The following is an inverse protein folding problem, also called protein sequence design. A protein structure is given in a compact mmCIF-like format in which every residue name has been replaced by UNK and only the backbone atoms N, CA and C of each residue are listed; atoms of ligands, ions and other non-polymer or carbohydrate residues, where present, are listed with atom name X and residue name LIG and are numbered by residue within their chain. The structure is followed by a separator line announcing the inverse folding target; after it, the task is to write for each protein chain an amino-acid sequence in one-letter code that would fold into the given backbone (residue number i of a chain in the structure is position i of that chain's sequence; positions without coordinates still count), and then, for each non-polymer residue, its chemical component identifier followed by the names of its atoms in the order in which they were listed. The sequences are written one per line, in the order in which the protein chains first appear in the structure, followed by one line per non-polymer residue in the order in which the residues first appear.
data_IF_207535511720
#
_entry.id   IF_207535511720
#
_cell.length_a   1.000
_cell.length_b   1.000
_cell.length_c   1.000
_cell.angle_alpha   90.00
_cell.angle_beta   90.00
_cell.angle_gamma   90.00
#
_symmetry.space_group_name_H-M   'P 1'
#
loop_
_entity.id
_entity.type
_entity.pdbx_description
1 polymer ?
#
# COMPACT_ATOMS: atom_id res chain seq x y z
N UNK A 1 -21.58 8.97 9.01
CA UNK A 1 -21.72 8.86 7.83
C UNK A 1 -22.20 7.70 6.74
N UNK A 2 -22.94 7.84 6.15
CA UNK A 2 -22.88 6.70 5.18
C UNK A 2 -22.13 6.65 4.14
N UNK A 3 -21.44 5.27 3.86
CA UNK A 3 -20.40 5.65 2.69
C UNK A 3 -21.08 6.20 0.88
N UNK A 4 -20.01 7.61 1.26
CA UNK A 4 -20.26 8.15 -0.29
C UNK A 4 -20.51 6.60 -1.49
N UNK A 5 -21.42 5.94 -1.99
CA UNK A 5 -21.37 5.31 -2.64
C UNK A 5 -20.44 6.02 -4.18
N UNK A 6 -20.10 6.18 -4.46
CA UNK A 6 -18.44 6.24 -5.51
C UNK A 6 -19.21 6.33 -6.90
N UNK A 7 -19.76 7.71 -7.50
CA UNK A 7 -20.25 6.90 -8.73
C UNK A 7 -19.75 6.38 -10.03
N UNK A 8 -19.77 5.60 -10.74
CA UNK A 8 -18.47 5.22 -11.70
C UNK A 8 -17.81 6.04 -12.06
N UNK A 9 -18.43 7.72 -12.52
CA UNK A 9 -17.80 8.24 -12.52
C UNK A 9 -15.81 8.78 -11.88
N UNK A 10 -16.14 9.33 -10.55
CA UNK A 10 -15.68 9.52 -9.83
C UNK A 10 -14.85 8.22 -9.50
N UNK A 11 -14.78 6.83 -9.39
CA UNK A 11 -13.97 5.23 -9.55
C UNK A 11 -12.95 5.71 -11.00
N UNK A 12 -13.55 5.98 -11.91
CA UNK A 12 -12.79 6.25 -13.55
C UNK A 12 -11.68 7.27 -12.66
N UNK A 13 -12.10 8.08 -12.66
CA UNK A 13 -10.85 8.79 -12.10
C UNK A 13 -9.61 8.79 -10.65
N UNK A 14 -10.11 8.43 -10.22
CA UNK A 14 -9.13 7.49 -9.31
C UNK A 14 -8.52 6.27 -9.29
N UNK A 15 -9.12 5.40 -10.41
CA UNK A 15 -8.45 4.36 -10.87
C UNK A 15 -7.50 4.97 -12.00
N UNK A 16 -7.63 6.37 -12.64
CA UNK A 16 -6.83 6.81 -13.65
C UNK A 16 -5.84 7.34 -12.77
N UNK A 17 -6.51 8.09 -11.46
CA UNK A 17 -5.21 8.75 -10.79
C UNK A 17 -4.10 7.76 -9.82
N UNK A 18 -5.00 6.43 -9.43
CA UNK A 18 -3.80 5.46 -9.20
C UNK A 18 -2.25 5.14 -10.05
N UNK A 19 -3.24 4.75 -11.42
CA UNK A 19 -2.14 4.19 -12.34
C UNK A 19 -1.15 5.62 -12.40
N UNK A 20 -1.35 6.74 -12.83
CA UNK A 20 -0.46 7.97 -13.20
C UNK A 20 0.35 8.16 -12.24
N UNK A 21 -0.40 8.37 -10.91
CA UNK A 21 0.56 8.45 -9.39
C UNK A 21 1.91 7.47 -9.22
N UNK A 22 1.18 6.03 -9.98
CA UNK A 22 2.37 4.82 -9.77
C UNK A 22 3.21 4.88 -10.96
N UNK A 23 3.01 5.57 -12.22
CA UNK A 23 4.21 5.89 -13.10
C UNK A 23 4.70 7.12 -12.69
N UNK A 24 4.36 8.02 -12.85
CA UNK A 24 4.89 9.19 -12.84
C UNK A 24 4.89 9.93 -11.69
N UNK A 25 4.27 9.92 -10.11
CA UNK A 25 4.66 10.15 -9.28
C UNK A 25 3.47 11.18 -8.83
N UNK A 26 3.61 11.63 -7.62
CA UNK A 26 2.29 12.48 -6.85
C UNK A 26 2.42 13.52 -7.43
N UNK A 27 3.80 14.44 -7.94
CA UNK A 27 4.18 15.58 -8.45
C UNK A 27 3.90 16.35 -9.12
N UNK A 28 4.62 15.06 -10.08
CA UNK A 28 4.44 15.24 -11.74
C UNK A 28 3.10 15.22 -12.24
N UNK A 29 1.92 14.44 -11.90
CA UNK A 29 0.55 14.01 -12.12
C UNK A 29 0.19 15.20 -11.72
N UNK A 30 -0.51 16.14 -12.96
CA UNK A 30 -1.49 17.21 -13.01
C UNK A 30 -2.82 17.49 -12.60
N UNK A 31 -3.85 17.99 -12.10
CA UNK A 31 -5.27 18.27 -12.37
C UNK A 31 -5.77 17.69 -13.65
N UNK A 32 -5.13 18.31 -14.45
CA UNK A 32 -5.12 18.53 -15.85
C UNK A 32 -5.36 17.14 -16.89
N UNK A 33 -4.02 16.42 -16.77
CA UNK A 33 -3.93 15.50 -17.21
C UNK A 33 -4.40 13.97 -16.34
N UNK A 34 -4.91 14.11 -15.47
CA UNK A 34 -6.05 13.23 -15.08
C UNK A 34 -7.26 13.84 -15.28
N UNK A 35 -8.10 14.65 -15.42
CA UNK A 35 -9.41 14.97 -16.42
C UNK A 35 -9.15 14.40 -17.71
N UNK A 36 -8.02 14.90 -18.67
CA UNK A 36 -7.34 14.03 -19.74
C UNK A 36 -8.19 12.75 -20.24
N UNK A 37 -7.34 12.32 -19.33
CA UNK A 37 -7.10 10.93 -18.97
C UNK A 37 -8.20 9.81 -18.73
N UNK A 38 -9.15 10.75 -17.86
CA UNK A 38 -9.87 10.12 -17.10
C UNK A 38 -11.59 10.52 -18.10
N UNK A 39 -10.90 11.14 -18.97
CA UNK A 39 -12.14 11.67 -20.13
C UNK A 39 -13.25 12.36 -19.44
N UNK A 40 -13.28 13.24 -17.85
CA UNK A 40 -14.24 13.79 -17.52
C UNK A 40 -14.23 15.34 -17.43
N UNK A 41 -15.56 15.70 -17.86
CA UNK A 41 -15.39 17.25 -17.92
C UNK A 41 -15.10 17.78 -16.18
N UNK A 42 -14.62 18.81 -16.65
CA UNK A 42 -13.26 19.32 -15.52
C UNK A 42 -14.53 19.51 -13.96
N UNK A 43 -15.80 20.16 -14.45
CA UNK A 43 -16.66 20.57 -13.15
C UNK A 43 -16.91 19.54 -12.62
N UNK A 44 -16.86 18.18 -13.45
CA UNK A 44 -17.21 17.13 -12.80
C UNK A 44 -16.23 15.97 -11.61
N UNK A 45 -14.71 17.18 -12.00
CA UNK A 45 -14.22 16.00 -11.51
C UNK A 45 -13.71 17.02 -10.15
N UNK A 46 -14.14 18.69 -10.19
CA UNK A 46 -13.73 19.37 -9.04
C UNK A 46 -15.29 19.45 -8.11
N UNK A 47 -16.39 19.17 -8.82
CA UNK A 47 -17.69 18.41 -7.85
C UNK A 47 -17.33 17.32 -6.88
N UNK A 48 -16.51 16.09 -7.60
CA UNK A 48 -16.32 14.76 -6.59
C UNK A 48 -15.09 15.20 -5.68
N UNK A 49 -14.25 16.04 -6.31
CA UNK A 49 -12.28 16.24 -5.61
C UNK A 49 -12.47 17.40 -4.55
N UNK A 50 -13.02 18.60 -5.23
CA UNK A 50 -12.46 20.14 -4.66
C UNK A 50 -11.34 20.31 -5.12
N UNK A 51 -10.02 19.25 -4.91
CA UNK A 51 -8.64 19.51 -4.76
C UNK A 51 -7.82 18.40 -5.60
N UNK A 52 -6.61 18.65 -6.09
CA UNK A 52 -5.85 17.79 -6.04
C UNK A 52 -5.23 16.73 -4.62
N UNK A 53 -5.30 17.50 -3.88
CA UNK A 53 -4.94 17.25 -2.33
C UNK A 53 -5.84 16.01 -1.60
N UNK A 54 -7.14 16.29 -1.84
CA UNK A 54 -8.25 15.38 -1.81
C UNK A 54 -8.35 14.10 -2.65
N UNK A 55 -8.18 14.35 -3.38
CA UNK A 55 -8.17 13.48 -4.36
C UNK A 55 -6.83 12.90 -4.24
N UNK A 56 -5.64 12.62 -4.04
CA UNK A 56 -4.76 11.75 -3.44
C UNK A 56 -5.02 11.04 -2.20
N UNK A 57 -5.97 11.84 -1.35
CA UNK A 57 -6.32 11.54 -0.21
C UNK A 57 -7.20 10.14 -0.33
N UNK A 58 -8.14 10.42 -1.24
CA UNK A 58 -9.04 9.23 -1.64
C UNK A 58 -8.46 8.34 -2.33
N UNK A 59 -7.53 8.37 -3.40
CA UNK A 59 -6.67 7.32 -4.05
C UNK A 59 -5.89 6.63 -2.61
N UNK A 60 -5.60 6.88 -1.81
CA UNK A 60 -4.55 6.41 -1.15
C UNK A 60 -5.37 5.46 0.18
N UNK A 61 -6.74 6.28 0.35
CA UNK A 61 -7.54 5.61 1.67
C UNK A 61 -8.37 4.34 0.55
N UNK A 62 -8.74 4.46 -0.54
CA UNK A 62 -9.09 3.21 -1.70
C UNK A 62 -7.74 2.04 -1.35
N UNK A 63 -6.97 2.41 -1.97
CA UNK A 63 -5.39 1.44 -2.17
C UNK A 63 -5.28 1.04 -0.28
N UNK A 64 -4.96 1.72 0.31
CA UNK A 64 -4.93 1.36 2.24
C UNK A 64 -6.54 -0.03 2.21
N UNK A 65 -7.85 0.54 2.04
CA UNK A 65 -8.73 -0.35 1.88
C UNK A 65 -8.63 -1.62 1.09
N UNK A 66 -7.96 -1.55 -0.09
CA UNK A 66 -7.63 -2.93 -0.89
C UNK A 66 -7.03 -3.55 0.28
N UNK A 67 -5.59 -2.85 0.05
CA UNK A 67 -4.69 -3.96 1.06
C UNK A 67 -4.39 -4.37 2.32
N UNK A 68 -5.53 -3.73 3.08
CA UNK A 68 -6.50 -4.14 4.13
C UNK A 68 -7.15 -5.67 3.95
N UNK A 69 -8.08 -5.16 3.13
CA UNK A 69 -8.46 -6.73 2.22
C UNK A 69 -7.89 -7.71 2.08
N UNK A 70 -7.26 -7.49 1.17
CA UNK A 70 -6.23 -8.72 0.84
C UNK A 70 -5.00 -9.40 2.39
N UNK A 71 -4.85 -8.46 2.80
CA UNK A 71 -3.92 -9.02 4.27
C UNK A 71 -4.52 -9.59 4.83
N UNK A 72 -5.83 -9.53 5.50
CA UNK A 72 -6.90 -9.74 6.19
C UNK A 72 -7.62 -11.33 5.37
N UNK A 73 -7.59 -11.35 4.62
CA UNK A 73 -8.02 -12.77 3.73
C UNK A 73 -6.81 -13.71 3.57
N UNK A 74 -5.32 -13.12 3.76
CA UNK A 74 -4.84 -13.98 4.27
C UNK A 74 -4.38 -14.72 5.51
N UNK A 75 -4.51 -13.69 6.27
CA UNK A 75 -4.54 -14.07 8.27
C UNK A 75 -5.45 -14.89 8.08
N UNK A 76 -6.45 -14.84 7.73
CA UNK A 76 -7.81 -14.86 8.50
C UNK A 76 -8.91 -15.92 7.59
N UNK A 77 -9.15 -15.86 6.07
CA UNK A 77 -9.76 -16.66 5.56
C UNK A 77 -9.00 -17.77 4.97
N UNK A 78 -8.17 -18.47 5.49
CA UNK A 78 -7.39 -20.09 5.52
C UNK A 78 -6.85 -20.65 6.47
N UNK A 79 -7.96 -21.22 7.68
CA UNK A 79 -7.34 -21.55 8.51
C UNK A 79 -6.30 -22.56 8.09
N UNK A 80 -6.03 -23.39 7.00
CA UNK A 80 -5.16 -24.59 7.19
C UNK A 80 -3.21 -24.14 6.32
N UNK A 81 -3.83 -22.51 6.79
CA UNK A 81 -1.81 -21.71 6.16
C UNK A 81 -1.27 -21.60 7.59
N UNK A 82 0.11 -22.27 7.74
CA UNK A 82 0.83 -22.05 8.40
C UNK A 82 1.09 -20.45 9.05
N UNK A 83 1.43 -20.11 9.68
CA UNK A 83 1.90 -18.73 10.08
C UNK A 83 3.27 -18.66 9.05
N UNK A 84 4.20 -19.37 9.06
CA UNK A 84 5.54 -19.25 7.96
C UNK A 84 4.90 -18.40 6.59
N UNK A 85 3.88 -19.46 6.46
CA UNK A 85 3.32 -19.17 4.77
C UNK A 85 1.71 -18.14 4.77
N UNK A 86 1.82 -17.28 5.95
CA UNK A 86 1.11 -16.39 5.51
C UNK A 86 1.93 -15.23 5.40
N UNK A 87 2.79 -15.09 6.42
CA UNK A 87 4.24 -14.16 6.31
C UNK A 87 4.85 -13.84 4.74
N UNK A 88 4.72 -15.32 4.71
CA UNK A 88 5.29 -15.27 3.23
C UNK A 88 4.64 -14.72 2.17
N UNK A 89 2.99 -15.21 1.49
CA UNK A 89 2.17 -14.53 1.09
C UNK A 89 1.80 -13.19 1.02
N UNK A 90 1.97 -12.76 2.67
CA UNK A 90 2.75 -10.54 3.18
C UNK A 90 3.19 -10.24 2.62
N UNK A 91 4.52 -10.63 2.59
CA UNK A 91 5.76 -10.96 1.96
C UNK A 91 5.74 -9.90 0.53
N UNK A 92 5.21 -11.12 -0.30
CA UNK A 92 4.95 -11.09 -1.98
C UNK A 92 4.20 -10.06 -2.31
N UNK A 93 2.92 -9.80 -1.61
CA UNK A 93 2.21 -8.87 -1.38
C UNK A 93 2.29 -7.56 -1.63
N UNK A 94 3.70 -6.84 -0.92
CA UNK A 94 3.83 -5.78 -0.28
C UNK A 94 5.56 -5.89 -1.21
N UNK A 95 6.57 -6.74 -1.45
CA UNK A 95 7.54 -6.72 -1.98
C UNK A 95 7.25 -7.29 -3.48
N UNK A 96 6.61 -5.90 -3.96
CA UNK A 96 6.12 -5.65 -5.39
C UNK A 96 5.86 -5.00 -5.83
N UNK A 97 7.00 -4.44 -6.98
CA UNK A 97 6.88 -3.29 -7.62
C UNK A 97 5.88 -2.61 -8.34
N UNK A 98 5.40 -3.51 -9.00
CA UNK A 98 3.94 -3.62 -9.93
C UNK A 98 2.92 -3.79 -9.04
N UNK A 99 2.86 -3.94 -7.32
CA UNK A 99 1.79 -4.63 -7.24
C UNK A 99 1.28 -3.26 -6.13
N UNK A 100 -0.16 -3.97 -5.57
CA UNK A 100 -0.95 -3.37 -4.91
C UNK A 100 0.10 -2.25 -3.60
N UNK A 101 0.73 -2.75 -3.62
CA UNK A 101 1.63 -1.88 -2.30
C UNK A 101 2.21 -0.51 -2.76
N UNK A 102 2.76 -0.44 -3.88
CA UNK A 102 3.91 0.13 -4.43
C UNK A 102 3.13 1.90 -4.82
N UNK A 103 1.99 2.16 -4.62
CA UNK A 103 1.50 3.85 -4.60
C UNK A 103 1.85 4.01 -3.09
N UNK A 104 1.49 3.29 -2.37
CA UNK A 104 1.57 3.49 -0.46
C UNK A 104 2.28 4.07 -0.26
N UNK A 105 4.09 2.53 -0.94
CA UNK A 105 5.45 2.86 -0.86
C UNK A 105 5.82 4.06 -1.05
N UNK A 106 5.68 4.42 -2.85
CA UNK A 106 5.68 5.67 -3.34
C UNK A 106 5.80 6.57 -2.20
N UNK A 107 4.37 6.81 -1.93
CA UNK A 107 4.12 8.10 -0.95
C UNK A 107 4.66 8.16 0.29
N UNK A 108 5.67 7.24 0.87
CA UNK A 108 6.47 7.69 2.33
C UNK A 108 7.29 9.05 2.04
N UNK A 109 7.80 8.57 0.72
CA UNK A 109 9.13 9.39 -0.19
C UNK A 109 8.79 10.82 -0.82
N UNK A 110 7.67 10.94 -1.52
CA UNK A 110 7.25 11.69 -1.87
C UNK A 110 6.09 13.02 -1.38
N UNK A 111 5.03 12.66 -0.44
CA UNK A 111 3.93 13.35 0.05
C UNK A 111 4.00 13.98 1.39
N UNK A 112 5.13 13.60 2.08
CA UNK A 112 4.88 14.47 3.80
C UNK A 112 5.01 15.81 3.56
N UNK A 113 5.22 16.00 2.67
CA UNK A 113 5.77 17.75 3.11
C UNK A 113 4.14 18.87 2.22
N UNK A 114 4.08 18.09 1.48
CA UNK A 114 2.76 18.96 0.67
C UNK A 114 1.38 18.19 0.31
N UNK A 115 1.20 17.06 0.91
CA UNK A 115 0.14 16.19 1.11
C UNK A 115 -0.08 15.47 2.81
N UNK A 116 0.39 16.24 4.38
CA UNK A 116 0.37 15.67 5.01
C UNK A 116 -0.88 14.73 5.55
N UNK A 117 -2.30 15.10 5.18
CA UNK A 117 -2.99 14.13 5.49
C UNK A 117 -3.41 12.87 4.74
N UNK A 118 -3.04 12.80 3.35
CA UNK A 118 -2.72 11.70 2.81
C UNK A 118 -1.51 10.77 3.46
N UNK A 119 -0.50 11.65 3.57
CA UNK A 119 0.42 10.93 4.36
C UNK A 119 0.16 10.69 5.88
N UNK A 120 -0.66 10.71 6.58
CA UNK A 120 -1.19 10.07 7.87
C UNK A 120 -1.81 8.82 7.25
N UNK A 121 -2.53 8.79 5.93
CA UNK A 121 -3.23 7.13 5.38
C UNK A 121 -2.40 6.42 5.37
N UNK A 122 -0.85 6.48 5.10
CA UNK A 122 0.29 6.21 4.69
C UNK A 122 0.54 5.18 6.20
N UNK A 123 1.03 6.33 7.08
CA UNK A 123 1.48 6.00 8.58
C UNK A 123 0.38 5.33 9.13
N UNK A 124 -0.66 5.12 9.07
CA UNK A 124 -1.61 4.52 9.87
C UNK A 124 -1.62 3.12 8.95
N UNK A 125 -1.64 3.06 7.91
CA UNK A 125 -1.65 1.55 7.19
C UNK A 125 -0.35 0.76 7.17
N UNK A 126 0.91 1.73 7.64
CA UNK A 126 2.18 0.66 8.22
C UNK A 126 1.88 0.54 9.38
N UNK A 127 1.91 1.06 10.63
CA UNK A 127 1.51 0.79 12.00
C UNK A 127 0.85 -0.08 11.61
N UNK A 128 -0.47 -0.25 11.11
CA UNK A 128 -1.43 -1.03 11.31
C UNK A 128 -0.69 -2.63 10.78
N UNK A 129 -0.17 -2.79 9.87
CA UNK A 129 0.95 -3.69 9.29
C UNK A 129 1.64 -4.22 10.46
N UNK A 130 2.47 -3.56 10.95
CA UNK A 130 3.17 -3.73 11.91
C UNK A 130 2.43 -4.47 12.88
N UNK A 131 1.28 -4.34 13.50
CA UNK A 131 0.17 -4.99 14.52
C UNK A 131 -0.29 -6.07 14.44
N UNK A 132 -0.34 -6.27 12.54
CA UNK A 132 -0.77 -7.24 12.32
C UNK A 132 -0.05 -8.59 12.32
N UNK A 133 1.10 -7.95 11.74
CA UNK A 133 2.22 -8.89 11.82
C UNK A 133 3.14 -9.24 13.06
N UNK A 134 2.88 -8.85 14.46
CA UNK A 134 3.17 -8.78 15.40
C UNK A 134 2.15 -9.88 16.66
N UNK A 135 0.89 -9.62 16.20
CA UNK A 135 -0.58 -10.50 16.27
C UNK A 135 0.06 -12.30 15.63
N UNK A 136 0.72 -11.93 14.44
CA UNK A 136 0.81 -13.20 13.37
C UNK A 136 1.60 -13.98 13.96
N UNK A 137 3.08 -13.43 14.59
CA UNK A 137 3.93 -13.99 15.44
C UNK A 137 3.83 -14.68 16.47
N UNK A 138 3.22 -13.73 17.11
CA UNK A 138 2.88 -13.87 18.81
C UNK A 138 1.89 -15.22 19.07
N UNK A 139 1.29 -16.08 17.61
CA UNK A 139 0.72 -17.25 17.44
C UNK A 139 1.55 -18.24 17.31
N UNK A 140 2.50 -17.78 16.52
CA UNK A 140 3.22 -19.03 16.16
C UNK A 140 4.55 -19.37 17.17
N UNK A 141 5.12 -20.49 17.05
CA UNK A 141 5.97 -20.96 17.96
C UNK A 141 7.70 -20.09 18.07
N UNK A 142 7.35 -19.00 17.12
CA UNK A 142 8.37 -18.20 17.43
C UNK A 142 8.60 -16.90 18.24
N UNK A 143 9.73 -17.23 18.98
CA UNK A 143 9.72 -16.25 19.82
C UNK A 143 10.06 -14.71 19.49
N UNK A 144 9.05 -13.65 19.68
CA UNK A 144 9.24 -12.72 19.13
C UNK A 144 8.93 -11.33 20.16
N UNK A 145 9.48 -10.35 19.81
CA UNK A 145 9.22 -8.89 20.14
C UNK A 145 8.30 -8.44 18.88
N UNK A 146 8.18 -6.69 19.57
CA UNK A 146 7.76 -5.90 18.88
C UNK A 146 8.73 -5.67 17.50
N UNK A 147 9.45 -5.90 17.80
CA UNK A 147 10.82 -5.03 17.42
C UNK A 147 10.89 -6.31 15.89
N UNK A 148 10.17 -7.61 15.83
CA UNK A 148 10.89 -8.54 14.67
C UNK A 148 9.75 -8.16 14.05
N UNK A 149 8.12 -7.49 14.14
CA UNK A 149 7.31 -7.22 13.24
C UNK A 149 7.64 -6.12 12.84
N UNK A 150 8.78 -4.80 13.22
CA UNK A 150 9.27 -3.78 12.81
C UNK A 150 10.26 -4.20 11.72
N UNK A 151 11.69 -5.04 11.89
CA UNK A 151 11.66 -6.01 11.09
C UNK A 151 11.51 -6.69 9.98
N UNK A 152 10.33 -7.22 9.91
CA UNK A 152 9.75 -7.52 8.76
C UNK A 152 9.41 -6.55 7.51
N UNK A 153 8.91 -5.37 8.10
CA UNK A 153 8.45 -4.26 7.00
C UNK A 153 10.05 -3.91 6.63
N UNK A 154 10.96 -3.94 7.59
CA UNK A 154 12.34 -3.28 6.69
C UNK A 154 12.55 -4.03 5.60
N UNK A 155 12.28 -5.52 6.35
CA UNK A 155 12.79 -6.72 5.27
C UNK A 155 11.78 -5.93 3.46
N UNK A 156 10.88 -5.81 4.05
CA UNK A 156 9.37 -4.94 2.73
C UNK A 156 10.33 -3.93 2.07
N UNK A 157 10.90 -2.86 2.94
CA UNK A 157 11.10 -1.60 2.37
C UNK A 157 12.68 -1.83 1.69
N UNK A 158 13.66 -2.58 2.07
CA UNK A 158 14.75 -2.71 1.34
C UNK A 158 14.65 -3.61 0.28
N UNK A 159 12.78 -4.79 0.36
CA UNK A 159 13.44 -5.28 -1.16
C UNK A 159 12.71 -4.60 -2.40
N UNK A 160 11.74 -3.74 -1.73
CA UNK A 160 11.18 -2.50 -2.54
C UNK A 160 11.96 -1.64 -3.16
N UNK A 161 13.36 -0.81 -2.16
CA UNK A 161 14.21 -0.35 -3.00
C UNK A 161 14.98 -1.12 -3.41
N UNK A 162 15.51 -1.95 -3.26
CA UNK A 162 16.14 -2.82 -4.69
C UNK A 162 16.02 -3.40 -5.87
N UNK A 163 14.51 -3.71 -5.39
CA UNK A 163 13.58 -3.74 -6.56
C UNK A 163 13.43 -2.09 -7.67
N UNK A 164 13.24 -1.35 -7.25
CA UNK A 164 13.09 -0.17 -7.81
C UNK A 164 14.65 0.59 -8.05
N UNK A 165 15.45 0.13 -7.67
CA UNK A 165 16.86 0.25 -8.19
C UNK A 165 17.18 -0.63 -9.29
N UNK A 166 16.79 -1.48 -9.69
CA UNK A 166 17.31 -2.26 -10.93
C UNK A 166 17.88 -3.76 -10.50
N UNK A 167 18.16 -4.14 -8.92
CA UNK A 167 18.70 -5.10 -8.66
C UNK A 167 17.55 -6.44 -8.44
N UNK A 168 18.58 -7.62 -8.78
CA UNK A 168 17.34 -8.55 -8.79
C UNK A 168 17.37 -9.00 -7.47
N UNK A 169 16.71 -9.16 -6.92
CA UNK A 169 15.87 -9.59 -5.42
C UNK A 169 15.70 -11.02 -5.24
N UNK A 170 16.29 -12.02 -4.59
CA UNK A 170 15.74 -13.91 -4.23
C UNK A 170 14.57 -12.75 -2.97
N UNK A 171 13.36 -12.46 -3.40
CA UNK A 171 12.20 -12.80 -2.25
C UNK A 171 12.42 -13.45 -1.18
N UNK A 172 12.40 -15.14 -1.39
CA UNK A 172 11.93 -16.04 -1.23
C UNK A 172 13.30 -16.40 0.12
N UNK A 173 14.66 -16.12 -0.14
CA UNK A 173 16.23 -16.45 0.45
C UNK A 173 16.19 -15.40 1.18
N UNK A 174 15.55 -13.85 1.40
CA UNK A 174 15.63 -12.75 1.89
C UNK A 174 14.77 -13.48 3.40
N UNK A 175 13.76 -13.58 2.73
CA UNK A 175 12.53 -14.00 3.78
C UNK A 175 13.23 -15.03 4.48
N UNK A 176 13.42 -15.78 4.10
CA UNK A 176 13.69 -17.56 4.86
C UNK A 176 14.84 -17.23 5.55
N UNK A 177 16.39 -16.33 5.38
CA UNK A 177 17.05 -16.01 6.08
C UNK A 177 16.67 -15.12 7.47
N UNK A 178 15.46 -14.23 7.27
CA UNK A 178 15.04 -13.56 8.37
C UNK A 178 14.21 -14.72 9.50
N UNK A 179 13.75 -15.52 8.73
CA UNK A 179 13.30 -16.40 9.48
C UNK A 179 14.17 -17.89 9.81
N UNK A 180 14.72 -18.16 9.61
CA UNK A 180 15.98 -19.27 10.31
C UNK A 180 16.38 -19.04 11.29
N UNK A 181 17.21 -17.72 11.02
CA UNK A 181 17.77 -16.86 12.44
C UNK A 181 16.89 -16.68 13.41
N UNK A 182 15.84 -17.27 14.15
CA UNK A 182 15.03 -17.24 14.62
C UNK A 182 13.90 -18.61 15.20
#
# INVERSE_FOLDING_TARGET
MPPFALTYRALKVLDTSQALFSQDGFHQVGVDLIIDASQIAKGTFYKYFHSKEHLVEMTLSLQRTALKKEVRSILYANKNLSGRERLKRIFFLHADVEGMYHLLFRAVFEIKTRYPKAYDIVVEYRNWLIREIYMLLARTDIHTGKADAQMFLFLVDGAMVQLLSGNKVDKGKLLEGWLVGR
#
